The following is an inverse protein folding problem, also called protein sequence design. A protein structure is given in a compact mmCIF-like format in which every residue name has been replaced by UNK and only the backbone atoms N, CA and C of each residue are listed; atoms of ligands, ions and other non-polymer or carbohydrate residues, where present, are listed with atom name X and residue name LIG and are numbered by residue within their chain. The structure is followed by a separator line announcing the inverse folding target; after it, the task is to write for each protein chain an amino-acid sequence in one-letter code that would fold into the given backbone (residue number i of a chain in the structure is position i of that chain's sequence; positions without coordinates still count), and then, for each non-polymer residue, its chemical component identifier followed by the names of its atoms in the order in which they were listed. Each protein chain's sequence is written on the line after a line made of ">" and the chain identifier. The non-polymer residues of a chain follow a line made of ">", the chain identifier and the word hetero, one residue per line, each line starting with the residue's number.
data_IF_176047876631
#
_entry.id   IF_176047876631
#
_cell.length_a   1.000
_cell.length_b   1.000
_cell.length_c   1.000
_cell.angle_alpha   90.00
_cell.angle_beta   90.00
_cell.angle_gamma   90.00
#
_symmetry.space_group_name_H-M   'P 1'
#
loop_
_entity.id
_entity.type
_entity.pdbx_description
1 polymer ?
#
# COMPACT_ATOMS: atom_id res chain seq x y z
N UNK A 1 -12.78 7.00 -11.90
CA UNK A 1 -13.84 7.24 -12.90
C UNK A 1 -14.21 5.90 -13.63
N UNK A 2 -13.44 5.04 -14.15
CA UNK A 2 -13.63 4.03 -15.11
C UNK A 2 -14.79 3.02 -14.63
N UNK A 3 -14.46 2.23 -13.80
CA UNK A 3 -15.29 1.77 -13.20
C UNK A 3 -16.60 1.88 -13.04
N UNK A 4 -17.23 3.06 -12.78
CA UNK A 4 -18.71 3.72 -12.98
C UNK A 4 -18.88 3.04 -14.56
N UNK A 5 -18.34 4.35 -15.38
CA UNK A 5 -18.47 3.85 -17.03
C UNK A 5 -18.15 2.80 -17.47
N UNK A 6 -17.62 1.76 -16.97
CA UNK A 6 -17.47 0.04 -17.36
C UNK A 6 -18.65 -0.26 -16.83
N UNK A 7 -19.17 0.07 -15.82
CA UNK A 7 -20.32 -0.58 -15.23
C UNK A 7 -21.76 0.29 -15.96
N UNK A 8 -21.65 1.01 -16.64
CA UNK A 8 -22.58 2.06 -17.34
C UNK A 8 -22.72 1.35 -18.73
N UNK A 9 -21.57 0.76 -19.57
CA UNK A 9 -21.56 0.62 -20.43
C UNK A 9 -22.10 -1.24 -20.18
N UNK A 10 -21.69 -1.93 -19.60
CA UNK A 10 -21.88 -3.34 -19.41
C UNK A 10 -23.54 -3.53 -19.08
N UNK A 11 -24.60 -1.97 -18.34
CA UNK A 11 -25.71 -1.91 -18.11
C UNK A 11 -26.48 -2.26 -19.50
N UNK A 12 -25.80 -0.63 -20.71
CA UNK A 12 -26.46 -0.68 -21.84
C UNK A 12 -26.45 -2.01 -22.66
N UNK A 13 -25.27 -2.92 -22.40
CA UNK A 13 -25.40 -4.08 -23.22
C UNK A 13 -26.04 -5.44 -22.39
N UNK A 14 -26.94 -4.80 -21.30
CA UNK A 14 -27.57 -6.14 -20.90
C UNK A 14 -28.94 -5.10 -21.44
N UNK A 15 -29.09 -4.03 -21.17
CA UNK A 15 -30.81 -3.88 -21.99
C UNK A 15 -30.84 -3.93 -23.53
N UNK A 16 -29.70 -3.75 -24.12
CA UNK A 16 -29.73 -4.41 -25.99
C UNK A 16 -29.99 -5.67 -25.98
N UNK A 17 -29.20 -6.44 -25.06
CA UNK A 17 -29.70 -7.93 -24.98
C UNK A 17 -30.55 -8.35 -24.58
N UNK A 18 -31.81 -7.48 -23.95
CA UNK A 18 -33.01 -7.89 -23.86
C UNK A 18 -33.59 -7.17 -24.92
N UNK A 19 -33.98 -6.29 -25.14
CA UNK A 19 -33.99 -5.41 -26.28
C UNK A 19 -34.78 -6.87 -27.48
N UNK A 20 -33.32 -7.34 -27.52
CA UNK A 20 -33.17 -8.33 -29.27
C UNK A 20 -33.75 -9.83 -28.34
N UNK A 21 -34.22 -9.78 -27.38
CA UNK A 21 -34.83 -11.01 -27.29
C UNK A 21 -36.63 -10.87 -27.17
N UNK A 22 -36.68 -9.33 -27.16
CA UNK A 22 -38.35 -9.04 -27.58
C UNK A 22 -38.53 -8.76 -28.93
N UNK A 23 -37.85 -9.18 -29.52
CA UNK A 23 -38.08 -8.77 -31.23
C UNK A 23 -38.32 -10.18 -31.41
N UNK A 24 -38.96 -10.00 -32.63
CA UNK A 24 -39.72 -11.21 -33.39
C UNK A 24 -38.62 -11.64 -34.68
N UNK A 25 -37.85 -12.63 -34.45
CA UNK A 25 -36.69 -12.10 -35.80
C UNK A 25 -37.14 -12.40 -36.93
N UNK A 26 -38.69 -13.54 -37.04
CA UNK A 26 -38.71 -13.65 -38.25
C UNK A 26 -39.32 -12.11 -39.05
N UNK A 27 -39.43 -11.39 -38.02
CA UNK A 27 -40.67 -10.27 -38.82
C UNK A 27 -39.12 -9.02 -39.54
N UNK A 28 -38.57 -8.81 -38.43
CA UNK A 28 -37.59 -7.78 -38.23
C UNK A 28 -36.10 -8.16 -38.09
N UNK A 29 -36.08 -8.34 -39.33
CA UNK A 29 -34.22 -9.60 -39.13
C UNK A 29 -33.37 -8.02 -39.15
N UNK A 30 -33.70 -6.93 -40.12
CA UNK A 30 -32.61 -5.75 -40.44
C UNK A 30 -32.73 -4.91 -38.64
N UNK A 31 -33.62 -5.18 -37.96
CA UNK A 31 -33.73 -4.31 -36.79
C UNK A 31 -33.02 -5.56 -35.91
N UNK A 32 -32.94 -6.90 -35.73
CA UNK A 32 -32.33 -7.46 -34.96
C UNK A 32 -31.04 -7.47 -35.74
N UNK A 33 -30.18 -7.45 -36.51
CA UNK A 33 -29.25 -7.39 -37.01
C UNK A 33 -28.20 -6.28 -36.46
N UNK A 34 -29.27 -5.13 -36.40
CA UNK A 34 -28.78 -3.84 -35.66
C UNK A 34 -28.41 -3.54 -34.60
N UNK A 35 -28.98 -4.45 -33.69
CA UNK A 35 -29.52 -4.55 -32.06
C UNK A 35 -28.21 -5.09 -31.75
N UNK A 36 -27.92 -6.47 -32.32
CA UNK A 36 -26.68 -7.49 -32.35
C UNK A 36 -25.63 -6.85 -32.65
N UNK A 37 -25.28 -5.79 -33.98
CA UNK A 37 -24.25 -4.56 -33.92
C UNK A 37 -23.83 -3.91 -32.48
N UNK A 38 -25.34 -3.13 -32.18
CA UNK A 38 -25.03 -2.18 -30.93
C UNK A 38 -24.27 -2.58 -29.84
N UNK A 39 -25.36 -4.16 -29.37
CA UNK A 39 -24.62 -5.11 -28.51
C UNK A 39 -23.23 -5.47 -28.43
N UNK A 40 -22.79 -5.45 -29.40
CA UNK A 40 -21.25 -6.10 -29.56
C UNK A 40 -20.73 -4.94 -29.47
N UNK A 41 -20.87 -3.80 -29.80
CA UNK A 41 -19.98 -2.61 -29.54
C UNK A 41 -20.08 -2.04 -27.90
N UNK A 42 -21.48 -1.77 -27.45
CA UNK A 42 -21.39 -1.96 -26.01
C UNK A 42 -20.76 -3.00 -24.89
N UNK A 43 -20.49 -4.25 -25.80
CA UNK A 43 -19.73 -5.11 -24.56
C UNK A 43 -18.48 -4.81 -25.08
N UNK A 44 -18.18 -4.38 -26.15
CA UNK A 44 -16.67 -3.91 -26.61
C UNK A 44 -16.13 -3.14 -25.61
N UNK A 45 -16.72 -1.81 -25.40
CA UNK A 45 -16.19 -0.91 -25.00
C UNK A 45 -16.54 -0.80 -23.58
N UNK A 46 -17.11 -1.97 -22.60
CA UNK A 46 -17.26 -2.41 -21.35
C UNK A 46 -16.24 -3.26 -21.02
N UNK A 47 -15.78 -4.02 -21.65
CA UNK A 47 -13.88 -4.89 -21.47
C UNK A 47 -13.79 -4.13 -21.66
N UNK A 48 -12.75 -2.58 -22.37
CA UNK A 48 -11.78 -1.60 -22.75
C UNK A 48 -11.82 -1.34 -21.56
N UNK A 49 -12.67 -0.34 -20.82
CA UNK A 49 -12.56 0.22 -19.48
C UNK A 49 -12.68 -0.45 -18.18
N UNK A 50 -13.31 -1.70 -18.44
CA UNK A 50 -12.95 -2.75 -17.53
C UNK A 50 -12.05 -3.23 -16.88
N UNK A 51 -10.68 -3.28 -18.72
CA UNK A 51 -10.11 -4.20 -18.60
C UNK A 51 -8.39 -2.35 -17.77
N UNK A 52 -8.98 -1.26 -18.03
CA UNK A 52 -8.11 0.02 -18.09
C UNK A 52 -8.28 -0.21 -16.07
N UNK A 53 -9.33 -0.41 -15.94
CA UNK A 53 -9.92 -0.16 -14.51
C UNK A 53 -8.83 -1.19 -13.77
N UNK A 54 -8.37 -2.69 -13.90
CA UNK A 54 -7.90 -3.56 -13.63
C UNK A 54 -6.45 -2.89 -13.42
N UNK A 55 -6.04 -2.51 -14.67
CA UNK A 55 -4.53 -2.37 -14.47
C UNK A 55 -4.00 -1.11 -13.60
N UNK A 56 -5.21 -0.09 -13.50
CA UNK A 56 -5.10 1.01 -12.59
C UNK A 56 -4.99 0.54 -11.22
N UNK A 57 -5.95 -0.62 -10.45
CA UNK A 57 -6.00 -0.73 -9.66
C UNK A 57 -5.22 -1.90 -9.14
N UNK A 58 -4.39 -2.85 -9.95
CA UNK A 58 -3.05 -3.56 -9.83
C UNK A 58 -1.70 -2.45 -9.66
N UNK A 59 -1.87 -1.14 -10.41
CA UNK A 59 -1.15 -0.24 -10.41
C UNK A 59 -1.12 0.54 -8.90
N UNK A 60 -2.20 0.67 -8.38
CA UNK A 60 -2.79 1.04 -6.86
C UNK A 60 -2.11 0.34 -5.91
N UNK A 61 -2.38 -1.00 -6.49
CA UNK A 61 -1.71 -2.08 -5.02
C UNK A 61 -0.13 -2.15 -4.96
N UNK A 62 0.31 -1.75 -6.17
CA UNK A 62 1.48 -2.34 -6.25
C UNK A 62 2.91 -0.71 -5.68
N UNK A 63 1.66 0.25 -5.41
CA UNK A 63 2.24 1.83 -5.05
C UNK A 63 2.46 1.37 -3.51
N UNK A 64 0.82 0.65 -2.84
CA UNK A 64 0.43 0.73 -1.68
C UNK A 64 1.75 -0.23 -0.88
N UNK A 65 1.88 -1.69 -1.41
CA UNK A 65 3.14 -2.41 -1.04
C UNK A 65 4.12 -1.84 -1.13
N UNK A 66 4.77 -1.20 -1.94
CA UNK A 66 6.06 0.03 -2.04
C UNK A 66 5.99 0.73 -0.74
N UNK A 67 5.22 1.59 -0.66
CA UNK A 67 4.56 2.79 0.55
C UNK A 67 5.14 1.65 1.58
N UNK A 68 4.19 0.71 1.72
CA UNK A 68 4.21 -0.14 2.74
C UNK A 68 5.48 -0.34 3.17
N UNK A 69 6.56 -1.14 2.35
CA UNK A 69 7.98 -1.40 2.36
C UNK A 69 8.84 -0.23 2.63
N UNK A 70 8.13 1.19 2.23
CA UNK A 70 9.22 1.90 2.30
C UNK A 70 9.01 2.46 3.91
N UNK A 71 7.44 2.97 4.56
CA UNK A 71 7.46 2.97 5.92
C UNK A 71 7.77 1.69 6.46
N UNK A 72 8.30 0.62 6.49
CA UNK A 72 8.28 -0.61 7.36
C UNK A 72 10.00 -0.24 7.65
N UNK A 73 10.81 -0.08 6.47
CA UNK A 73 12.14 0.65 6.58
C UNK A 73 12.35 1.85 7.13
N UNK A 74 11.55 2.93 6.95
CA UNK A 74 11.43 4.28 7.78
C UNK A 74 11.40 4.20 9.34
N UNK A 75 10.43 2.82 9.29
CA UNK A 75 10.16 2.54 10.84
C UNK A 75 10.94 1.59 11.55
N UNK A 76 12.73 1.21 11.00
CA UNK A 76 13.64 0.83 11.30
C UNK A 76 13.93 1.03 12.43
N UNK A 77 13.09 1.09 13.62
CA UNK A 77 13.09 0.48 15.20
C UNK A 77 13.31 -0.98 15.24
N UNK A 78 14.21 -1.54 15.99
CA UNK A 78 14.18 -2.92 16.12
C UNK A 78 13.05 -2.93 16.67
N UNK A 79 12.41 -4.41 16.08
CA UNK A 79 11.20 -5.17 17.01
C UNK A 79 11.49 -5.00 18.67
N UNK A 80 10.20 -4.44 19.50
CA UNK A 80 10.31 -4.34 20.74
C UNK A 80 10.23 -5.57 21.43
N UNK A 81 11.38 -6.44 22.05
CA UNK A 81 11.48 -7.59 22.54
C UNK A 81 10.90 -8.02 23.36
N UNK A 82 9.68 -7.23 24.39
CA UNK A 82 8.69 -7.26 25.46
C UNK A 82 7.70 -7.64 24.50
N UNK A 83 6.60 -7.17 23.46
CA UNK A 83 5.26 -7.29 22.86
C UNK A 83 5.74 -7.94 21.66
N UNK A 84 6.53 -8.20 20.98
CA UNK A 84 7.09 -8.23 19.93
C UNK A 84 6.29 -7.88 18.59
N UNK A 85 5.19 -7.19 19.20
CA UNK A 85 4.41 -5.96 17.97
C UNK A 85 4.65 -5.11 17.77
N UNK A 86 4.93 -4.11 18.72
CA UNK A 86 5.18 -2.89 18.64
C UNK A 86 6.87 -2.31 18.42
N UNK A 87 6.94 -1.43 17.41
CA UNK A 87 8.76 -1.08 17.63
C UNK A 87 9.41 -0.21 18.32
N UNK A 88 10.64 0.05 18.31
CA UNK A 88 11.36 0.45 19.22
C UNK A 88 11.80 1.88 18.70
N UNK A 89 11.03 3.17 19.34
CA UNK A 89 11.14 4.83 18.42
C UNK A 89 12.33 5.00 19.47
N UNK A 90 12.73 6.18 18.85
CA UNK A 90 13.43 7.04 19.46
C UNK A 90 13.27 8.16 19.85
N UNK A 91 13.35 8.45 21.43
CA UNK A 91 12.27 9.50 22.56
C UNK A 91 13.32 10.61 22.44
N UNK A 92 14.55 10.25 23.16
CA UNK A 92 15.63 11.20 23.28
C UNK A 92 17.48 10.91 22.73
N UNK A 93 17.65 11.66 22.46
CA UNK A 93 19.25 11.62 21.65
C UNK A 93 19.97 12.58 22.58
N UNK A 94 20.91 11.84 24.16
CA UNK A 94 21.55 12.85 24.25
C UNK A 94 23.43 12.49 23.91
N UNK A 95 24.57 13.68 23.83
CA UNK A 95 25.50 13.43 23.87
C UNK A 95 26.47 12.54 24.60
N UNK A 96 27.42 11.66 24.98
CA UNK A 96 28.40 10.97 25.68
C UNK A 96 28.98 11.78 26.59
N UNK A 97 28.74 12.25 27.82
CA UNK A 97 29.09 12.65 28.82
C UNK A 97 30.43 12.76 29.07
N UNK A 98 31.03 11.58 28.59
CA UNK A 98 32.75 10.84 28.80
C UNK A 98 33.65 11.96 27.50
N UNK A 99 34.56 12.52 28.15
CA UNK A 99 35.51 13.60 27.31
C UNK A 99 36.15 12.73 26.61
N UNK A 100 35.68 13.70 24.98
CA UNK A 100 36.14 13.20 23.98
C UNK A 100 35.28 12.37 23.22
N UNK A 101 34.29 11.61 23.52
CA UNK A 101 33.14 10.85 22.84
C UNK A 101 32.15 11.47 21.81
N UNK A 102 32.02 13.04 22.52
CA UNK A 102 31.02 13.34 22.03
C UNK A 102 31.62 13.95 20.50
N UNK A 103 32.60 13.70 20.27
CA UNK A 103 33.32 14.87 19.20
C UNK A 103 33.23 13.74 18.15
N UNK A 104 33.46 12.17 18.85
CA UNK A 104 33.44 11.39 17.53
C UNK A 104 31.58 10.71 17.50
N UNK A 105 30.54 11.57 17.70
CA UNK A 105 29.59 11.39 17.52
C UNK A 105 28.61 10.51 18.51
N UNK A 106 29.25 10.13 19.64
CA UNK A 106 29.01 9.18 20.38
C UNK A 106 27.58 9.53 21.39
N UNK A 107 26.46 8.85 21.21
CA UNK A 107 25.30 9.29 21.63
C UNK A 107 24.89 8.22 22.46
N UNK A 108 23.61 8.73 23.64
CA UNK A 108 23.09 7.41 24.46
C UNK A 108 21.12 7.63 23.77
N UNK A 109 20.90 6.91 23.22
CA UNK A 109 19.54 7.04 22.51
C UNK A 109 18.80 6.54 23.62
N UNK A 110 17.82 6.63 24.09
CA UNK A 110 16.23 6.41 24.54
C UNK A 110 15.61 5.91 23.90
N UNK A 111 15.60 4.83 23.61
CA UNK A 111 14.19 4.09 22.96
C UNK A 111 12.73 3.57 23.68
N UNK A 112 11.82 3.61 23.39
CA UNK A 112 10.59 3.62 23.83
C UNK A 112 9.71 3.09 22.62
N UNK A 113 8.80 1.80 23.17
CA UNK A 113 7.94 1.01 22.07
C UNK A 113 6.69 2.01 21.61
N UNK A 114 6.39 1.85 20.33
CA UNK A 114 5.12 2.82 19.68
C UNK A 114 3.78 2.23 20.72
N UNK A 115 3.82 1.39 21.22
CA UNK A 115 2.59 0.59 21.16
C UNK A 115 2.24 1.51 23.15
N UNK A 116 1.41 1.74 23.05
CA UNK A 116 0.91 2.40 24.41
C UNK A 116 0.50 1.87 25.65
N UNK A 117 0.12 0.15 25.43
CA UNK A 117 0.13 -0.70 26.33
C UNK A 117 1.31 -1.22 26.16
N UNK A 118 2.06 -1.30 26.15
CA UNK A 118 3.60 -1.54 25.87
C UNK A 118 4.80 -0.81 26.60
N UNK A 119 4.86 -0.33 27.95
CA UNK A 119 5.84 0.13 28.44
C UNK A 119 7.10 0.03 28.20
N UNK A 120 7.62 -0.44 27.44
CA UNK A 120 9.14 -1.15 27.26
C UNK A 120 10.12 0.17 26.85
N UNK A 121 10.97 0.09 27.54
CA UNK A 121 11.78 1.36 27.19
C UNK A 121 13.13 0.82 27.58
N UNK A 122 14.17 0.96 26.67
CA UNK A 122 15.79 0.78 26.50
C UNK A 122 16.61 1.76 25.92
N UNK A 123 17.70 1.67 27.17
CA UNK A 123 19.01 2.79 26.62
C UNK A 123 20.08 2.05 25.20
N UNK A 124 20.75 2.41 24.59
CA UNK A 124 21.50 2.20 23.87
C UNK A 124 22.43 2.83 23.21
N UNK A 125 23.85 2.67 23.16
CA UNK A 125 24.96 3.39 23.03
C UNK A 125 24.68 3.54 21.25
N UNK A 126 24.62 4.32 20.54
CA UNK A 126 25.15 5.16 19.48
C UNK A 126 26.29 5.70 19.13
N UNK A 127 26.90 4.58 18.21
CA UNK A 127 28.44 4.76 17.92
C UNK A 127 28.71 4.44 16.44
N UNK A 128 28.62 5.59 15.63
CA UNK A 128 28.66 6.11 14.41
C UNK A 128 30.12 4.96 13.93
N UNK A 129 31.51 5.18 14.91
CA UNK A 129 32.63 4.97 14.14
C UNK A 129 33.29 4.00 14.96
N UNK A 130 32.73 3.29 15.83
CA UNK A 130 32.81 1.92 16.62
C UNK A 130 34.26 2.24 17.92
N UNK A 131 33.64 3.65 18.40
CA UNK A 131 34.98 4.02 18.77
C UNK A 131 34.77 3.22 20.52
N UNK A 132 33.71 2.75 20.92
CA UNK A 132 33.81 2.38 21.71
C UNK A 132 34.04 0.42 22.24
N UNK A 133 34.85 0.40 23.08
CA UNK A 133 34.95 -1.28 23.24
C UNK A 133 33.82 -2.04 22.81
N UNK A 134 33.79 -3.27 22.48
CA UNK A 134 32.46 -3.97 22.30
C UNK A 134 31.65 -4.43 23.40
N UNK A 135 32.41 -4.49 24.62
CA UNK A 135 31.90 -4.37 26.20
C UNK A 135 30.97 -3.31 26.74
N UNK A 136 31.55 -2.44 26.35
CA UNK A 136 31.15 -0.74 26.60
C UNK A 136 29.66 -0.25 26.04
N UNK A 137 29.68 -0.84 24.46
CA UNK A 137 28.48 -0.98 23.51
C UNK A 137 27.12 -0.81 23.89
N UNK A 138 27.15 -2.58 24.81
CA UNK A 138 26.07 -3.39 24.98
C UNK A 138 25.63 -2.87 26.85
N UNK A 139 25.85 -2.33 27.25
CA UNK A 139 25.32 -1.41 28.95
C UNK A 139 24.28 0.10 28.46
#
# INVERSE_FOLDING_TARGET
>A
MDLVAGLTAAKLAFDLAKDLRDIDKSVDEAAFKLKLAELTTALADAQVVLAGARTEQLEMEARIQNLEGELDEAKNGEICPRCRVGRLMLVEARPEPRLGLKDFGVETWRLQCSQDECEFVQTKKHDPHGVLPKIAAKR
#
